data_IF_753653821443
#
_entry.id   IF_753653821443
#
_cell.length_a   1.000
_cell.length_b   1.000
_cell.length_c   1.000
_cell.angle_alpha   90.00
_cell.angle_beta   90.00
_cell.angle_gamma   90.00
#
_symmetry.space_group_name_H-M   'P 1'
#
loop_
_entity.id
_entity.type
_entity.pdbx_description
1 polymer ?
#
# COMPACT_ATOMS: atom_id res chain seq x y z
N UNK A 1 4.91 5.75 10.42
CA UNK A 1 6.48 5.86 9.31
C UNK A 1 7.02 4.26 9.16
N UNK A 2 6.99 3.65 7.92
CA UNK A 2 8.22 2.58 7.69
C UNK A 2 9.46 2.99 8.05
N UNK A 3 10.07 3.81 8.00
CA UNK A 3 11.31 4.70 7.57
C UNK A 3 11.86 4.57 9.32
N UNK A 4 11.37 4.04 10.27
CA UNK A 4 11.92 4.10 11.71
C UNK A 4 12.98 3.45 11.10
N UNK A 5 14.42 4.55 11.52
CA UNK A 5 16.11 3.87 11.77
C UNK A 5 15.75 3.00 12.74
N UNK A 6 16.05 1.57 12.79
CA UNK A 6 16.48 0.53 13.95
C UNK A 6 17.98 1.22 14.25
N UNK A 7 18.32 1.40 16.31
CA UNK A 7 19.56 1.80 15.70
C UNK A 7 19.69 0.56 17.08
N UNK A 8 21.22 0.06 17.06
CA UNK A 8 22.06 -0.81 17.44
C UNK A 8 21.70 0.03 19.57
N UNK A 9 22.56 -0.94 19.88
CA UNK A 9 22.55 -1.06 21.34
C UNK A 9 23.68 0.34 21.76
N UNK A 10 24.35 0.63 20.99
CA UNK A 10 25.07 1.86 20.94
C UNK A 10 24.34 3.35 20.12
N UNK A 11 23.27 3.00 19.75
CA UNK A 11 22.96 4.14 19.05
C UNK A 11 23.31 4.40 17.72
N UNK A 12 23.33 3.57 16.79
CA UNK A 12 23.79 3.89 15.80
C UNK A 12 23.07 3.37 14.69
N UNK A 13 22.62 3.82 13.84
CA UNK A 13 21.89 3.47 12.55
C UNK A 13 22.46 1.35 12.02
N UNK A 14 21.44 0.76 12.26
CA UNK A 14 21.69 -0.24 11.74
C UNK A 14 21.02 -0.23 10.04
N UNK A 15 22.38 -0.50 9.15
CA UNK A 15 21.67 -1.02 7.87
C UNK A 15 21.09 -2.65 8.29
N UNK A 16 19.88 -2.61 8.23
CA UNK A 16 18.88 -3.51 8.44
C UNK A 16 19.01 -3.74 6.48
N UNK A 17 18.75 -5.30 6.56
CA UNK A 17 18.26 -5.37 5.33
C UNK A 17 15.96 -4.59 5.41
N UNK A 18 15.87 -4.17 4.53
CA UNK A 18 14.81 -3.73 4.49
C UNK A 18 13.95 -4.72 4.65
N UNK A 19 12.84 -4.84 5.86
CA UNK A 19 11.61 -5.71 6.32
C UNK A 19 11.06 -5.88 5.36
N UNK A 20 10.67 -5.22 4.35
CA UNK A 20 9.99 -4.96 3.25
C UNK A 20 10.43 -5.30 1.63
N UNK A 21 9.71 -6.29 1.00
CA UNK A 21 9.78 -6.45 -0.30
C UNK A 21 8.71 -6.63 -1.65
N UNK A 22 9.14 -5.90 -2.31
CA UNK A 22 7.88 -6.21 -3.72
C UNK A 22 7.49 -7.63 -3.66
N UNK A 23 6.46 -8.50 -3.72
CA UNK A 23 5.95 -9.04 -4.06
C UNK A 23 5.81 -9.34 -5.58
N UNK A 24 6.72 -9.87 -6.27
CA UNK A 24 6.29 -9.72 -8.00
C UNK A 24 5.13 -11.20 -7.89
N UNK A 25 3.91 -11.61 -8.96
CA UNK A 25 3.60 -12.80 -9.75
C UNK A 25 2.57 -12.59 -8.82
N UNK A 26 2.00 -11.63 -7.55
CA UNK A 26 0.86 -12.16 -6.76
C UNK A 26 -0.51 -12.15 -7.31
N UNK A 27 -0.68 -13.50 -7.51
CA UNK A 27 -1.84 -13.61 -8.31
C UNK A 27 -3.09 -15.22 -7.01
N UNK A 28 -4.21 -14.02 -6.41
CA UNK A 28 -4.25 -14.98 -5.32
C UNK A 28 -6.07 -14.15 -5.18
N UNK A 29 -6.92 -14.94 -5.39
CA UNK A 29 -8.70 -14.61 -5.27
C UNK A 29 -9.15 -13.56 -4.05
N UNK A 30 -8.32 -12.92 -3.06
CA UNK A 30 -8.61 -12.45 -2.43
C UNK A 30 -8.05 -10.82 -2.82
N UNK A 31 -7.85 -10.77 -3.88
CA UNK A 31 -7.45 -9.57 -4.64
C UNK A 31 -9.09 -8.84 -5.09
N UNK A 32 -9.78 -9.78 -5.64
CA UNK A 32 -11.15 -9.66 -6.40
C UNK A 32 -12.06 -8.71 -5.06
N UNK A 33 -11.57 -9.73 -3.73
CA UNK A 33 -12.90 -9.50 -2.86
C UNK A 33 -12.07 -7.91 -2.45
N UNK A 34 -10.59 -8.34 -2.19
CA UNK A 34 -10.36 -6.53 -1.86
C UNK A 34 -11.29 -5.25 -2.45
N UNK A 35 -11.23 -5.45 -4.16
CA UNK A 35 -11.51 -4.62 -4.94
C UNK A 35 -13.19 -4.83 -5.00
N UNK A 36 -13.56 -5.74 -4.46
CA UNK A 36 -15.13 -5.61 -4.06
C UNK A 36 -15.91 -4.87 -2.71
N UNK A 37 -14.92 -5.14 -2.18
CA UNK A 37 -14.95 -4.92 -0.64
C UNK A 37 -14.93 -3.28 -0.70
N UNK A 38 -13.79 -2.76 -1.40
CA UNK A 38 -13.76 -1.45 -1.56
C UNK A 38 -14.42 -0.30 -2.24
N UNK A 39 -15.42 -1.47 -3.69
CA UNK A 39 -16.61 -0.86 -4.43
C UNK A 39 -17.44 -0.17 -3.61
N UNK A 40 -18.02 -1.62 -2.70
CA UNK A 40 -19.31 -1.62 -1.74
C UNK A 40 -19.06 -0.27 -0.69
N UNK A 41 -17.58 0.01 -0.31
CA UNK A 41 -17.66 1.20 0.34
C UNK A 41 -16.72 2.52 0.18
N UNK A 42 -17.09 2.50 -0.96
CA UNK A 42 -16.41 3.60 -1.82
C UNK A 42 -15.43 4.43 -1.47
N UNK A 43 -14.66 3.00 -1.76
CA UNK A 43 -13.12 3.53 -1.16
C UNK A 43 -11.96 3.51 -2.38
N UNK A 44 -12.12 4.95 -2.99
CA UNK A 44 -10.92 5.13 -4.18
C UNK A 44 -9.96 5.12 -4.22
N UNK A 45 -8.93 4.89 -3.14
CA UNK A 45 -7.37 4.69 -2.50
C UNK A 45 -7.64 4.10 -1.01
N UNK A 46 -7.20 3.01 -1.25
CA UNK A 46 -7.12 1.95 0.13
C UNK A 46 -5.74 1.28 -0.04
N UNK A 47 -5.02 1.26 1.49
CA UNK A 47 -4.07 -0.19 1.66
C UNK A 47 -4.98 -1.72 2.21
N UNK A 48 -4.64 -2.34 1.38
CA UNK A 48 -5.21 -3.96 2.62
C UNK A 48 -3.66 -4.44 3.03
N UNK A 49 -4.08 -4.58 3.99
CA UNK A 49 -2.56 -5.17 4.72
C UNK A 49 -3.47 -7.06 5.74
N UNK A 50 -2.77 -7.73 5.33
CA UNK A 50 -2.77 -9.38 5.46
C UNK A 50 -1.92 -10.49 5.73
N UNK A 51 -2.16 -10.96 6.55
CA UNK A 51 -1.42 -12.47 6.96
C UNK A 51 -2.04 -13.61 6.14
N UNK A 52 -0.54 -14.15 5.45
CA UNK A 52 -0.98 -15.85 4.99
C UNK A 52 -0.60 -17.01 6.20
N UNK A 53 -1.89 -17.53 6.83
CA UNK A 53 -1.66 -18.43 7.78
C UNK A 53 -0.87 -19.93 7.32
N UNK A 54 -0.30 -20.38 7.77
CA UNK A 54 0.59 -21.66 7.78
C UNK A 54 -0.57 -23.06 7.12
N UNK A 55 -1.97 -22.88 7.10
CA UNK A 55 -2.94 -23.58 6.23
C UNK A 55 -3.48 -22.91 4.71
N UNK A 56 -2.86 -21.47 4.85
CA UNK A 56 -2.75 -20.91 2.98
C UNK A 56 -3.95 -19.76 3.29
N UNK A 57 -4.72 -19.76 4.30
CA UNK A 57 -5.75 -18.84 4.80
C UNK A 57 -5.38 -17.32 4.97
N UNK A 58 -5.78 -16.87 3.97
CA UNK A 58 -5.20 -15.36 4.09
C UNK A 58 -6.46 -14.49 5.14
N UNK A 59 -5.67 -14.14 6.29
CA UNK A 59 -6.72 -13.21 7.27
C UNK A 59 -6.16 -11.51 7.24
N UNK A 60 -6.96 -10.63 6.93
CA UNK A 60 -6.87 -9.08 6.89
C UNK A 60 -7.38 -8.62 8.23
N UNK A 61 -6.14 -7.81 8.60
CA UNK A 61 -6.07 -7.25 9.79
C UNK A 61 -6.15 -5.88 9.72
N UNK A 62 -5.87 -5.26 8.55
CA UNK A 62 -6.30 -3.64 8.46
C UNK A 62 -6.59 -3.45 6.60
N UNK A 63 -7.20 -2.01 7.23
CA UNK A 63 -7.72 -0.99 5.95
C UNK A 63 -6.85 0.40 6.09
N UNK A 64 -6.08 0.70 5.08
CA UNK A 64 -5.90 2.35 5.66
C UNK A 64 -6.53 3.22 4.09
N UNK A 65 -7.19 4.24 4.30
CA UNK A 65 -7.48 4.85 3.33
C UNK A 65 -6.40 6.25 3.07
N UNK A 66 -5.40 6.65 4.05
CA UNK A 66 -4.27 6.91 4.49
C UNK A 66 -3.19 6.37 4.28
N UNK A 67 -3.13 5.12 3.45
CA UNK A 67 -1.37 4.73 3.41
C UNK A 67 -0.07 5.26 3.60
N UNK A 68 1.14 4.50 4.39
CA UNK A 68 1.88 4.53 4.11
C UNK A 68 2.50 3.81 2.86
N UNK A 69 4.04 4.49 2.43
CA UNK A 69 4.65 3.95 1.11
C UNK A 69 6.20 3.46 1.71
N UNK A 70 6.64 2.51 1.68
CA UNK A 70 7.99 1.97 1.68
C UNK A 70 9.21 2.79 0.99
N UNK A 71 9.77 3.32 1.11
CA UNK A 71 10.50 3.89 -0.14
C UNK A 71 11.64 2.95 -0.86
N UNK A 72 11.85 2.21 0.07
CA UNK A 72 12.86 0.43 -0.60
C UNK A 72 11.88 -0.09 -1.78
N UNK A 73 11.08 -0.18 -1.21
CA UNK A 73 9.40 -1.20 -1.83
C UNK A 73 9.37 0.21 -3.39
N UNK A 74 9.23 1.16 -3.65
CA UNK A 74 8.80 2.43 -4.50
C UNK A 74 9.78 2.11 -5.31
N UNK A 75 10.92 2.08 -4.91
CA UNK A 75 12.27 2.21 -5.68
C UNK A 75 11.88 1.04 -6.56
N UNK A 76 11.30 0.02 -6.55
CA UNK A 76 11.55 -0.87 -7.54
C UNK A 76 10.37 -1.52 -7.94
N UNK A 77 9.32 -0.42 -7.27
CA UNK A 77 7.70 -1.01 -7.81
C UNK A 77 7.68 -0.38 -9.52
N UNK A 78 6.87 -0.83 -9.96
CA UNK A 78 6.60 -0.65 -11.61
C UNK A 78 5.60 0.33 -11.65
N UNK A 79 5.12 0.76 -10.12
CA UNK A 79 4.25 1.88 -10.55
C UNK A 79 4.41 2.38 -9.25
N UNK A 80 4.41 4.18 -8.91
CA UNK A 80 4.91 4.33 -7.95
C UNK A 80 2.93 4.78 -7.04
N UNK A 81 2.84 4.52 -6.04
CA UNK A 81 1.49 4.55 -5.87
C UNK A 81 1.16 6.47 -5.69
N UNK A 82 2.00 7.33 -4.89
CA UNK A 82 1.94 8.65 -5.03
C UNK A 82 1.93 9.66 -6.04
N UNK A 83 2.13 8.86 -7.28
CA UNK A 83 2.29 9.61 -8.13
C UNK A 83 0.37 9.01 -8.64
N UNK A 84 0.31 7.83 -8.93
CA UNK A 84 -0.89 7.35 -9.54
C UNK A 84 -2.16 8.26 -8.32
N UNK A 85 -2.10 8.20 -6.82
CA UNK A 85 -2.63 9.11 -6.31
C UNK A 85 -3.04 10.47 -6.79
N UNK A 86 -1.94 11.26 -7.12
CA UNK A 86 -1.92 12.34 -7.56
C UNK A 86 -3.02 13.02 -8.94
N UNK A 87 -2.59 11.59 -9.70
CA UNK A 87 -3.10 11.53 -11.24
C UNK A 87 -5.20 11.58 -10.81
N UNK A 88 -5.08 10.76 -9.72
CA UNK A 88 -6.47 10.39 -9.93
C UNK A 88 -7.45 11.28 -9.26
N UNK A 89 -6.43 12.38 -8.04
CA UNK A 89 -7.04 13.90 -7.83
C UNK A 89 -7.54 14.44 -8.83
N UNK A 90 -6.11 15.04 -9.83
CA UNK A 90 -6.44 15.51 -10.58
C UNK A 90 -7.59 15.57 -11.59
N UNK A 91 -7.71 13.91 -11.75
CA UNK A 91 -9.20 13.46 -12.54
C UNK A 91 -10.26 14.04 -11.47
N UNK A 92 -10.48 14.03 -10.22
CA UNK A 92 -11.57 14.20 -9.15
C UNK A 92 -11.70 15.53 -9.36
N UNK A 93 -10.56 16.46 -9.38
CA UNK A 93 -10.57 17.86 -9.47
C UNK A 93 -11.51 18.20 -10.91
N UNK A 94 -10.77 17.88 -11.88
CA UNK A 94 -11.18 18.11 -13.13
C UNK A 94 -12.97 17.71 -13.24
N UNK A 95 -13.20 16.64 -12.28
CA UNK A 95 -14.87 16.16 -12.74
C UNK A 95 -15.41 17.13 -12.04
N UNK A 96 -15.18 17.48 -10.66
CA UNK A 96 -15.76 18.06 -9.36
C UNK A 96 -15.92 19.62 -10.26
N UNK A 97 -14.74 20.21 -10.52
CA UNK A 97 -15.38 21.73 -10.67
C UNK A 97 -14.98 22.08 -12.35
N UNK A 98 -15.22 20.63 -13.31
CA UNK A 98 -16.02 21.35 -14.82
C UNK A 98 -17.27 22.15 -14.84
N UNK A 99 -17.61 22.01 -14.14
CA UNK A 99 -19.46 22.50 -13.68
C UNK A 99 -19.12 23.86 -13.33
N UNK A 100 -17.90 24.32 -12.86
CA UNK A 100 -17.95 25.91 -12.66
C UNK A 100 -17.12 27.17 -13.22
#
# INVERSE_FOLDING_TARGET
>A
PADACELDGNGRPIEAASLFALREGFQHPVIDQFLGFARKHQLEVAGFEFIETMDGRIVTYDVNTNTNYNPDVETVAPKSGPVEIAKYLQRVQAEAFALA
#
